data_IF_922780382254
#
_entry.id   IF_922780382254
#
_cell.length_a   1.000
_cell.length_b   1.000
_cell.length_c   1.000
_cell.angle_alpha   90.00
_cell.angle_beta   90.00
_cell.angle_gamma   90.00
#
_symmetry.space_group_name_H-M   'P 1'
#
loop_
_entity.id
_entity.type
_entity.pdbx_description
1 polymer ?
#
# COMPACT_ATOMS: atom_id res chain seq x y z
N UNK A 1 -17.06 39.14 -16.56
CA UNK A 1 -15.99 39.41 -15.24
C UNK A 1 -15.68 38.10 -15.31
N UNK A 2 -14.62 37.93 -15.97
CA UNK A 2 -13.46 36.17 -15.67
C UNK A 2 -12.94 36.58 -14.61
N UNK A 3 -13.12 35.74 -13.51
CA UNK A 3 -12.27 35.75 -12.54
C UNK A 3 -10.86 34.73 -12.44
N UNK A 4 -9.90 35.29 -13.08
CA UNK A 4 -8.93 34.29 -13.07
C UNK A 4 -8.52 34.46 -11.80
N UNK A 5 -8.33 33.03 -11.08
CA UNK A 5 -7.85 32.78 -9.82
C UNK A 5 -6.47 32.67 -10.15
N UNK A 6 -5.68 33.30 -9.82
CA UNK A 6 -4.34 33.24 -9.63
C UNK A 6 -3.61 31.82 -8.89
N UNK A 7 -3.53 30.61 -9.48
CA UNK A 7 -2.79 29.51 -8.49
C UNK A 7 -1.47 30.48 -8.14
N UNK A 8 -1.06 30.35 -6.78
CA UNK A 8 0.19 31.00 -6.08
C UNK A 8 0.32 29.31 -6.17
N UNK A 9 1.55 29.00 -6.63
CA UNK A 9 2.11 27.26 -6.75
C UNK A 9 2.71 27.54 -5.09
N UNK A 10 2.35 26.78 -4.78
CA UNK A 10 3.19 26.22 -3.43
C UNK A 10 4.40 25.68 -3.96
N UNK A 11 5.53 26.69 -3.62
CA UNK A 11 6.95 26.05 -3.52
C UNK A 11 7.50 25.13 -2.63
N UNK A 12 6.75 25.07 -0.94
CA UNK A 12 6.85 24.25 0.03
C UNK A 12 5.78 24.12 0.56
N UNK A 13 5.64 22.72 1.54
CA UNK A 13 4.75 22.58 2.32
C UNK A 13 5.16 21.76 3.41
N UNK A 14 4.60 22.25 4.79
CA UNK A 14 4.86 21.15 5.42
C UNK A 14 3.73 20.59 6.44
N UNK A 15 3.88 19.40 6.29
CA UNK A 15 2.52 18.25 6.62
C UNK A 15 3.13 17.15 7.93
N UNK A 16 2.35 16.76 8.74
CA UNK A 16 2.73 16.20 9.84
C UNK A 16 3.07 14.53 9.46
N UNK A 17 4.36 14.21 9.72
CA UNK A 17 4.57 12.86 9.33
C UNK A 17 3.95 12.07 8.72
N UNK A 18 4.22 11.45 7.61
CA UNK A 18 2.94 10.36 6.98
C UNK A 18 3.13 9.14 7.52
N UNK A 19 2.36 8.55 7.50
CA UNK A 19 2.32 7.10 7.93
C UNK A 19 2.04 6.05 6.21
N UNK A 20 2.32 4.95 6.44
CA UNK A 20 2.03 3.95 5.01
C UNK A 20 1.41 3.04 5.57
N UNK A 21 0.39 2.59 4.78
CA UNK A 21 -0.84 1.50 5.66
C UNK A 21 -0.57 0.63 4.43
N UNK A 22 0.96 0.33 3.63
CA UNK A 22 0.77 -1.16 3.18
C UNK A 22 2.02 -1.00 2.74
N UNK A 23 3.19 -1.44 2.99
CA UNK A 23 4.62 -1.89 2.66
C UNK A 23 4.96 -3.25 3.01
N UNK A 24 6.07 -3.93 1.64
CA UNK A 24 6.92 -5.06 2.04
C UNK A 24 8.60 -5.01 2.47
N UNK A 25 8.65 -5.42 3.61
CA UNK A 25 9.93 -4.81 3.68
C UNK A 25 10.86 -6.37 3.78
N UNK A 26 10.03 -7.79 3.34
CA UNK A 26 10.80 -8.79 3.30
C UNK A 26 11.42 -9.17 4.76
N UNK A 27 12.44 -10.41 4.99
CA UNK A 27 12.45 -10.65 5.96
C UNK A 27 14.34 -10.80 5.70
N UNK A 28 14.78 -11.17 6.90
CA UNK A 28 16.84 -11.20 6.62
C UNK A 28 17.16 -10.14 6.57
N UNK A 29 18.63 -10.49 5.13
CA UNK A 29 18.75 -9.42 4.83
C UNK A 29 18.53 -8.24 3.90
N UNK A 30 17.11 -8.23 3.65
CA UNK A 30 16.31 -7.70 3.26
C UNK A 30 15.97 -6.32 3.78
N UNK A 31 15.88 -5.98 5.38
CA UNK A 31 15.86 -5.54 6.35
C UNK A 31 16.67 -4.63 6.78
N UNK A 32 17.57 -4.75 6.33
CA UNK A 32 19.15 -3.34 6.23
C UNK A 32 18.91 -2.28 5.62
N UNK A 33 18.37 -2.31 4.03
CA UNK A 33 17.64 -1.61 3.02
C UNK A 33 16.10 -1.15 3.38
N UNK A 34 15.24 -2.40 3.00
CA UNK A 34 13.76 -1.79 3.37
C UNK A 34 13.41 -1.05 4.67
N UNK A 35 14.27 -1.40 5.38
CA UNK A 35 13.59 -0.46 6.59
C UNK A 35 14.37 0.65 7.31
N UNK A 36 15.51 1.30 6.28
CA UNK A 36 16.19 1.94 6.63
C UNK A 36 15.40 3.28 5.56
N UNK A 37 14.98 2.71 4.21
CA UNK A 37 14.78 3.60 3.32
C UNK A 37 13.22 3.92 3.59
N UNK A 38 12.25 2.98 4.34
CA UNK A 38 10.72 3.40 4.51
C UNK A 38 11.03 4.16 6.19
N UNK A 39 11.57 3.82 6.91
CA UNK A 39 11.80 4.59 7.99
C UNK A 39 11.93 6.14 8.06
N UNK A 40 13.00 6.02 6.81
CA UNK A 40 12.94 7.82 6.55
C UNK A 40 11.84 8.59 6.27
N UNK A 41 11.15 8.25 5.24
CA UNK A 41 9.88 8.55 4.91
C UNK A 41 8.49 8.57 6.10
N UNK A 42 8.31 7.42 6.70
CA UNK A 42 7.41 7.36 7.34
C UNK A 42 7.69 7.42 8.96
N UNK A 43 6.44 7.88 9.72
CA UNK A 43 7.06 7.38 11.23
C UNK A 43 6.40 6.08 11.50
N UNK A 44 5.19 5.93 10.78
CA UNK A 44 4.40 4.63 11.08
C UNK A 44 4.17 3.94 9.39
N UNK A 45 4.40 2.11 9.62
CA UNK A 45 4.50 2.04 8.60
C UNK A 45 3.12 0.56 8.83
N UNK A 46 2.55 -0.31 7.86
CA UNK A 46 1.84 -1.81 8.40
C UNK A 46 2.66 -2.18 7.12
N UNK A 47 3.11 -3.33 8.15
CA UNK A 47 4.09 -4.48 7.30
C UNK A 47 3.84 -5.55 7.03
N UNK A 48 4.08 -5.76 5.81
CA UNK A 48 2.87 -7.14 5.35
C UNK A 48 3.52 -8.38 5.37
N UNK A 49 2.34 -9.17 5.65
CA UNK A 49 3.04 -10.49 6.53
C UNK A 49 3.48 -11.99 5.34
N UNK A 50 3.28 -11.55 4.54
CA UNK A 50 3.68 -12.28 3.16
C UNK A 50 5.15 -12.80 3.21
N UNK A 51 5.79 -12.91 4.16
CA UNK A 51 7.36 -13.16 4.23
C UNK A 51 7.50 -15.09 3.97
N UNK A 52 8.69 -14.87 4.07
CA UNK A 52 8.97 -17.24 3.85
C UNK A 52 9.64 -17.43 5.13
N UNK A 53 9.04 -17.93 6.13
CA UNK A 53 7.71 -18.35 6.01
C UNK A 53 6.79 -17.33 6.75
N UNK A 54 4.97 -17.24 5.85
CA UNK A 54 4.56 -16.23 6.25
C UNK A 54 4.08 -15.52 7.70
N UNK A 55 4.07 -14.77 8.17
CA UNK A 55 3.47 -14.51 9.47
C UNK A 55 1.93 -14.84 10.00
N UNK A 56 1.84 -15.85 10.57
CA UNK A 56 0.39 -15.90 10.63
C UNK A 56 -0.49 -15.89 12.31
N UNK A 57 0.50 -15.69 13.26
CA UNK A 57 -0.11 -15.52 14.60
C UNK A 57 0.67 -14.20 15.41
N UNK A 58 -0.19 -13.68 16.01
CA UNK A 58 0.84 -12.66 16.96
C UNK A 58 1.85 -12.98 17.64
N UNK A 59 2.14 -13.99 18.15
CA UNK A 59 3.71 -14.60 18.36
C UNK A 59 4.38 -14.31 17.26
N UNK A 60 4.11 -14.63 16.14
CA UNK A 60 5.27 -14.44 14.91
C UNK A 60 5.40 -13.06 14.29
N UNK A 61 4.15 -12.37 14.67
CA UNK A 61 4.29 -10.59 14.18
C UNK A 61 4.89 -9.94 15.14
N UNK A 62 5.26 -10.52 16.50
CA UNK A 62 5.42 -9.67 17.27
C UNK A 62 7.42 -10.47 17.05
N UNK A 63 7.80 -11.18 16.55
CA UNK A 63 8.84 -11.73 16.44
C UNK A 63 9.93 -11.08 15.21
N UNK A 64 8.43 -10.79 14.26
CA UNK A 64 9.22 -10.54 13.11
C UNK A 64 9.20 -8.53 13.21
N UNK A 65 8.44 -8.27 14.02
CA UNK A 65 8.53 -6.94 14.50
C UNK A 65 9.70 -6.27 15.22
N UNK A 66 10.37 -7.31 16.70
CA UNK A 66 12.09 -7.26 16.62
C UNK A 66 12.89 -7.59 15.50
N UNK A 67 12.54 -8.25 14.51
CA UNK A 67 13.61 -7.87 13.63
C UNK A 67 13.73 -7.19 13.19
N UNK A 68 12.68 -6.07 12.86
CA UNK A 68 12.10 -4.73 11.28
C UNK A 68 13.05 -3.76 13.03
N UNK A 69 12.72 -3.99 14.19
CA UNK A 69 12.84 -3.00 15.33
C UNK A 69 14.93 -2.95 15.11
N UNK A 70 15.11 -4.09 15.38
CA UNK A 70 16.75 -3.96 15.13
C UNK A 70 17.45 -3.12 13.87
N UNK A 71 16.85 -2.89 12.84
CA UNK A 71 17.00 -2.31 11.96
C UNK A 71 16.92 -1.12 11.57
N UNK A 72 15.95 -0.61 12.64
CA UNK A 72 16.03 0.91 12.63
C UNK A 72 16.94 2.01 12.95
N UNK A 73 17.44 2.97 12.43
CA UNK A 73 18.57 3.62 12.48
C UNK A 73 18.25 4.46 13.90
N UNK A 74 19.38 4.52 14.53
CA UNK A 74 19.14 5.49 15.90
C UNK A 74 18.80 6.94 16.15
N UNK A 75 17.96 6.65 17.32
CA UNK A 75 17.17 8.39 16.72
C UNK A 75 16.23 8.72 16.01
N UNK A 76 15.60 7.68 14.79
CA UNK A 76 14.66 8.01 13.58
C UNK A 76 13.53 7.59 14.34
N UNK A 77 12.42 7.84 15.00
CA UNK A 77 10.96 7.29 15.35
C UNK A 77 10.24 6.35 14.01
N UNK A 78 10.24 5.65 13.82
CA UNK A 78 9.64 4.79 13.37
C UNK A 78 8.65 3.36 14.12
N UNK A 79 7.81 3.34 13.82
CA UNK A 79 6.95 2.07 14.61
C UNK A 79 6.17 1.24 13.58
N UNK A 80 6.83 0.29 13.54
CA UNK A 80 6.39 -1.27 12.53
C UNK A 80 4.92 -1.74 13.42
N UNK A 81 3.95 -1.84 12.52
CA UNK A 81 2.51 -2.12 13.19
C UNK A 81 2.27 -3.55 12.04
N UNK A 82 1.78 -4.60 12.34
CA UNK A 82 2.05 -6.01 12.32
C UNK A 82 0.37 -5.97 11.73
N UNK A 83 0.59 -7.45 10.80
CA UNK A 83 -0.43 -7.70 10.77
C UNK A 83 -0.59 -8.99 10.49
N UNK A 84 -1.12 -10.22 10.52
CA UNK A 84 -1.22 -11.51 10.01
C UNK A 84 -1.98 -11.83 9.06
N UNK A 85 -0.90 -13.28 8.30
CA UNK A 85 -1.62 -13.20 7.03
C UNK A 85 -2.70 -14.31 7.37
N UNK A 86 -3.50 -14.26 6.77
CA UNK A 86 -5.15 -14.75 6.84
C UNK A 86 -4.85 -16.18 5.73
N UNK A 87 -5.06 -17.10 6.64
CA UNK A 87 -5.40 -18.32 5.76
C UNK A 87 -6.42 -19.35 6.27
N UNK A 88 -6.55 -20.48 5.24
CA UNK A 88 -8.13 -21.41 5.14
C UNK A 88 -7.51 -22.00 6.71
N UNK A 89 -6.73 -21.67 7.32
CA UNK A 89 -6.82 -22.97 8.75
C UNK A 89 -6.50 -21.46 9.83
N UNK A 90 -6.72 -20.51 9.86
CA UNK A 90 -6.82 -19.24 10.93
C UNK A 90 -7.75 -19.79 12.13
N UNK A 91 -7.17 -19.12 13.07
CA UNK A 91 -8.27 -19.43 14.34
C UNK A 91 -8.84 -18.46 14.35
N UNK A 92 -10.05 -18.36 14.76
CA UNK A 92 -10.94 -17.29 15.12
C UNK A 92 -10.47 -16.71 16.83
N UNK A 93 -9.53 -17.61 17.70
CA UNK A 93 -9.13 -16.98 18.67
C UNK A 93 -7.87 -15.92 18.24
N UNK A 94 -7.02 -16.22 16.97
CA UNK A 94 -5.87 -15.54 17.09
C UNK A 94 -6.97 -13.74 16.97
N UNK A 95 -8.26 -13.26 16.08
CA UNK A 95 -8.80 -12.24 16.10
C UNK A 95 -8.89 -11.42 17.50
N UNK A 96 -9.11 -12.90 19.15
CA UNK A 96 -9.17 -11.47 20.20
C UNK A 96 -7.80 -11.43 20.35
N UNK A 97 -6.88 -11.98 20.03
CA UNK A 97 -4.96 -11.90 20.42
C UNK A 97 -4.72 -10.29 19.61
N UNK A 98 -5.16 -10.21 18.41
CA UNK A 98 -5.02 -9.27 17.58
C UNK A 98 -5.96 -7.89 18.49
N UNK A 99 -6.80 -8.09 18.53
CA UNK A 99 -7.31 -6.95 19.25
C UNK A 99 -6.97 -6.79 20.96
N UNK A 100 -6.01 -7.76 21.59
CA UNK A 100 -5.39 -7.62 22.66
C UNK A 100 -3.66 -7.11 22.31
N UNK A 101 -3.61 -7.16 21.41
CA UNK A 101 -1.95 -6.35 20.66
C UNK A 101 -1.82 -5.08 20.58
N UNK A 102 -0.96 -4.67 21.18
CA UNK A 102 -0.19 -3.07 20.83
C UNK A 102 -0.04 -3.07 19.56
N UNK A 103 0.84 -4.17 18.93
CA UNK A 103 1.28 -3.70 17.67
C UNK A 103 0.10 -4.47 16.38
N UNK A 104 -0.35 -4.95 16.83
CA UNK A 104 -0.78 -5.76 15.66
C UNK A 104 -2.75 -5.34 15.52
N UNK A 105 -2.31 -4.71 14.01
CA UNK A 105 -3.80 -4.32 14.17
C UNK A 105 -4.65 -4.19 13.18
N UNK A 106 -4.20 -5.59 12.15
CA UNK A 106 -5.50 -6.01 11.36
C UNK A 106 -5.14 -7.64 10.68
N UNK A 107 -6.06 -8.02 9.96
CA UNK A 107 -5.31 -9.37 9.44
C UNK A 107 -5.83 -9.09 7.58
N UNK A 108 -4.45 -9.47 7.27
CA UNK A 108 -4.29 -9.41 5.20
C UNK A 108 -4.84 -10.58 5.08
N UNK A 109 -5.47 -10.43 4.00
CA UNK A 109 -6.09 -11.65 3.18
C UNK A 109 -5.64 -11.33 1.86
N UNK A 110 -4.66 -12.28 1.25
CA UNK A 110 -4.62 -12.46 -0.35
C UNK A 110 -5.64 -13.97 -1.09
N UNK A 111 -6.00 -13.74 -1.67
CA UNK A 111 -6.30 -14.50 -2.79
C UNK A 111 -5.44 -15.88 -3.17
N UNK A 112 -5.81 -17.09 -2.78
CA UNK A 112 -4.60 -17.90 -3.09
C UNK A 112 -3.83 -17.81 -4.16
N UNK A 113 -2.37 -17.58 -5.02
CA UNK A 113 -1.88 -17.53 -6.22
C UNK A 113 -2.22 -15.93 -6.62
N UNK A 114 -2.55 -15.19 -5.71
CA UNK A 114 -3.00 -13.45 -6.16
C UNK A 114 -1.53 -13.26 -6.60
N UNK A 115 -0.81 -12.94 -5.63
CA UNK A 115 0.49 -11.85 -5.45
C UNK A 115 1.57 -13.10 -5.21
N UNK A 116 3.11 -12.31 -5.11
CA UNK A 116 4.33 -12.97 -4.66
C UNK A 116 3.96 -13.41 -3.49
N UNK A 117 4.08 -14.71 -2.93
CA UNK A 117 4.62 -15.60 -1.48
C UNK A 117 3.01 -15.65 -1.53
N UNK A 118 1.99 -15.77 -2.09
CA UNK A 118 0.12 -15.32 -1.96
C UNK A 118 -0.43 -17.23 -1.96
N UNK A 119 0.23 -18.01 -2.24
CA UNK A 119 0.00 -19.61 -2.34
C UNK A 119 -0.64 -20.00 -0.79
N UNK A 120 0.09 -19.65 0.36
CA UNK A 120 -0.74 -20.63 1.23
C UNK A 120 -2.25 -19.24 2.08
N UNK A 121 -2.81 -18.47 0.88
CA UNK A 121 -3.91 -17.49 0.77
C UNK A 121 -5.03 -18.33 1.19
N UNK A 122 -6.25 -17.19 1.14
CA UNK A 122 -7.28 -17.86 1.61
C UNK A 122 -8.04 -18.24 -0.79
N UNK A 123 -8.19 -19.84 -0.25
CA UNK A 123 -8.69 -20.51 -1.08
C UNK A 123 -10.15 -20.34 -1.40
N UNK A 124 -10.78 -20.25 -0.52
CA UNK A 124 -12.10 -19.85 -0.83
C UNK A 124 -13.07 -19.14 -0.05
N UNK A 125 -13.18 -17.84 0.28
CA UNK A 125 -13.32 -16.64 1.43
C UNK A 125 -14.88 -17.18 1.83
N UNK A 126 -15.55 -18.56 1.98
CA UNK A 126 -16.39 -18.96 2.42
C UNK A 126 -16.12 -19.92 3.63
N UNK A 127 -14.51 -20.32 3.67
CA UNK A 127 -13.99 -21.00 4.05
C UNK A 127 -13.66 -20.47 5.83
N UNK A 128 -13.54 -19.22 5.45
CA UNK A 128 -13.47 -18.19 6.71
C UNK A 128 -14.45 -17.50 7.17
N UNK A 129 -15.47 -17.66 7.21
CA UNK A 129 -16.81 -17.13 7.30
C UNK A 129 -16.67 -16.91 9.03
N UNK A 130 -16.46 -17.50 9.66
CA UNK A 130 -16.23 -17.77 11.31
C UNK A 130 -15.41 -17.00 11.70
N UNK A 131 -14.45 -17.07 11.12
CA UNK A 131 -13.55 -16.05 11.55
C UNK A 131 -13.41 -14.91 11.14
N UNK A 132 -14.72 -14.06 9.65
CA UNK A 132 -15.02 -12.80 9.62
C UNK A 132 -15.45 -12.23 10.37
N UNK A 133 -16.60 -13.03 10.71
CA UNK A 133 -17.71 -12.88 11.70
C UNK A 133 -17.15 -12.40 12.92
N UNK A 134 -16.37 -12.97 13.34
CA UNK A 134 -15.05 -12.64 14.93
C UNK A 134 -14.34 -11.20 14.40
N UNK A 135 -14.02 -11.01 12.80
CA UNK A 135 -13.69 -9.47 12.75
C UNK A 135 -14.42 -8.37 12.78
N UNK A 136 -15.39 -8.38 12.09
CA UNK A 136 -17.27 -7.73 12.49
C UNK A 136 -17.18 -7.50 13.98
N UNK A 137 -17.62 -8.17 14.36
CA UNK A 137 -17.90 -8.43 15.91
C UNK A 137 -16.80 -7.51 16.72
N UNK A 138 -15.69 -7.98 16.77
CA UNK A 138 -14.39 -7.22 17.14
C UNK A 138 -14.09 -6.12 16.90
N UNK A 139 -14.42 -5.62 15.32
CA UNK A 139 -13.88 -4.56 14.72
C UNK A 139 -12.59 -4.55 14.46
N UNK A 140 -12.24 -5.44 14.20
CA UNK A 140 -10.71 -5.89 13.60
C UNK A 140 -10.69 -5.89 11.99
N UNK A 141 -10.07 -4.93 11.58
CA UNK A 141 -9.44 -4.73 10.37
C UNK A 141 -9.16 -5.66 9.30
N UNK A 142 -10.00 -6.38 8.31
CA UNK A 142 -9.56 -7.02 7.35
C UNK A 142 -8.87 -6.04 6.30
N UNK A 143 -7.39 -6.22 5.50
CA UNK A 143 -6.99 -5.86 4.85
C UNK A 143 -7.03 -6.94 2.96
N UNK A 144 -8.01 -6.05 2.45
CA UNK A 144 -7.88 -7.41 1.05
C UNK A 144 -6.93 -6.85 -0.10
N UNK A 145 -6.52 -8.03 -0.44
CA UNK A 145 -5.89 -8.19 -1.82
C UNK A 145 -7.29 -8.33 -3.12
N UNK A 146 -7.31 -7.40 -3.89
CA UNK A 146 -8.76 -7.59 -4.42
C UNK A 146 -8.95 -7.92 -5.58
N UNK A 147 -8.22 -9.20 -6.13
CA UNK A 147 -7.87 -9.58 -7.66
C UNK A 147 -8.55 -11.03 -7.29
N UNK A 148 -9.66 -11.83 -8.47
CA UNK A 148 -9.91 -13.16 -8.21
C UNK A 148 -8.31 -13.79 -9.42
N UNK A 149 -8.20 -15.31 -8.99
CA UNK A 149 -7.30 -15.56 -9.46
C UNK A 149 -7.06 -16.56 -10.64
N UNK A 150 -8.52 -16.56 -11.04
CA UNK A 150 -8.71 -17.34 -12.03
C UNK A 150 -7.94 -17.38 -13.39
N UNK A 151 -7.35 -18.43 -13.93
CA UNK A 151 -6.59 -18.17 -15.11
C UNK A 151 -7.31 -17.38 -16.61
N UNK A 152 -8.67 -17.77 -16.98
CA UNK A 152 -9.02 -17.49 -17.85
C UNK A 152 -9.66 -16.33 -18.04
N UNK A 153 -9.34 -14.89 -17.00
CA UNK A 153 -10.14 -13.65 -16.44
C UNK A 153 -8.65 -13.11 -16.87
N UNK A 154 -9.00 -12.16 -17.80
CA UNK A 154 -7.96 -11.25 -18.00
C UNK A 154 -7.53 -10.49 -16.73
N UNK A 155 -5.86 -10.08 -16.40
CA UNK A 155 -5.01 -9.95 -15.98
C UNK A 155 -5.59 -7.86 -15.36
N UNK A 156 -6.38 -7.53 -16.32
CA UNK A 156 -6.71 -6.01 -16.13
C UNK A 156 -7.86 -6.05 -15.75
N UNK A 157 -8.88 -7.24 -16.16
CA UNK A 157 -9.96 -7.19 -15.17
C UNK A 157 -10.29 -7.88 -13.69
N UNK A 158 -9.18 -8.77 -13.02
CA UNK A 158 -9.43 -9.57 -12.00
C UNK A 158 -9.90 -8.77 -10.80
N UNK A 159 -9.29 -7.59 -10.33
CA UNK A 159 -10.09 -6.30 -9.43
C UNK A 159 -11.50 -6.16 -9.77
N UNK A 160 -12.11 -5.97 -10.70
CA UNK A 160 -13.75 -5.94 -10.81
C UNK A 160 -14.71 -7.06 -10.64
N UNK A 161 -13.94 -8.57 -11.39
CA UNK A 161 -14.10 -8.95 -10.89
C UNK A 161 -14.60 -9.89 -9.71
N UNK A 162 -13.73 -9.19 -8.62
CA UNK A 162 -13.63 -9.17 -7.84
C UNK A 162 -14.61 -8.79 -6.85
N UNK A 163 -14.38 -7.56 -7.15
CA UNK A 163 -15.83 -6.88 -6.34
C UNK A 163 -17.06 -7.16 -6.82
N UNK A 164 -17.34 -7.66 -7.63
CA UNK A 164 -18.72 -8.24 -8.36
C UNK A 164 -19.00 -9.85 -7.77
N UNK A 165 -17.91 -10.64 -7.53
CA UNK A 165 -18.28 -11.86 -6.79
C UNK A 165 -17.41 -12.24 -5.78
N UNK A 166 -17.09 -11.31 -5.39
CA UNK A 166 -16.68 -12.00 -3.76
C UNK A 166 -16.92 -11.04 -2.92
N UNK A 167 -16.43 -9.46 -3.39
CA UNK A 167 -16.53 -8.61 -1.94
C UNK A 167 -17.89 -7.88 -1.78
N UNK A 168 -18.98 -7.82 -2.62
CA UNK A 168 -20.26 -7.26 -2.97
C UNK A 168 -20.92 -8.14 -1.50
N UNK A 169 -20.75 -9.94 -2.35
CA UNK A 169 -21.77 -10.97 -1.47
C UNK A 169 -20.97 -10.97 0.04
N UNK A 170 -19.64 -10.15 -0.02
CA UNK A 170 -18.99 -10.41 1.63
C UNK A 170 -19.66 -9.41 2.71
N UNK A 171 -19.73 -8.36 1.93
CA UNK A 171 -20.36 -7.06 2.72
C UNK A 171 -21.91 -7.07 2.78
N UNK A 172 -22.06 -7.91 1.74
CA UNK A 172 -23.62 -8.24 2.24
C UNK A 172 -23.87 -9.36 3.29
N UNK A 173 -22.85 -9.90 3.52
CA UNK A 173 -22.90 -11.25 4.98
C UNK A 173 -22.22 -10.31 6.07
N UNK A 174 -21.68 -9.56 5.48
CA UNK A 174 -21.15 -8.52 7.19
C UNK A 174 -21.05 -7.49 7.24
N UNK A 175 -22.23 -6.67 7.30
CA UNK A 175 -22.35 -5.59 6.44
C UNK A 175 -21.65 -4.21 7.44
N UNK A 176 -21.42 -4.47 8.48
CA UNK A 176 -20.30 -3.70 9.96
C UNK A 176 -18.70 -4.03 9.69
N UNK A 177 -18.47 -5.38 8.79
CA UNK A 177 -17.15 -5.65 8.46
C UNK A 177 -16.04 -4.43 8.21
N UNK A 178 -15.32 -3.82 9.28
CA UNK A 178 -14.19 -3.33 8.54
C UNK A 178 -12.95 -3.50 7.78
N UNK A 179 -12.91 -3.01 6.63
CA UNK A 179 -12.49 -3.32 5.70
C UNK A 179 -11.78 -2.05 4.75
N UNK A 180 -9.95 -2.61 4.36
CA UNK A 180 -9.67 -1.76 3.82
C UNK A 180 -9.83 -2.41 2.17
N UNK A 181 -9.71 -1.74 1.11
CA UNK A 181 -9.38 -2.72 -0.21
C UNK A 181 -8.04 -1.83 -0.56
N UNK A 182 -7.13 -2.80 -0.40
CA UNK A 182 -5.44 -2.75 -0.99
C UNK A 182 -5.52 -2.33 -1.84
N UNK A 183 -4.93 -1.08 -1.89
CA UNK A 183 -3.82 -0.72 -3.26
C UNK A 183 -4.87 -0.80 -4.86
N UNK A 184 -6.28 -0.07 -4.66
CA UNK A 184 -6.73 -0.18 -5.84
C UNK A 184 -6.57 0.46 -6.81
N UNK A 185 -7.26 0.02 -8.20
CA UNK A 185 -6.24 -0.17 -9.64
C UNK A 185 -7.33 0.56 -10.73
N UNK A 186 -8.61 -0.16 -10.10
CA UNK A 186 -9.49 1.14 -11.10
C UNK A 186 -11.00 1.77 -10.70
N UNK A 187 -11.37 2.55 -11.36
CA UNK A 187 -12.55 3.34 -10.78
C UNK A 187 -13.65 2.79 -10.58
N UNK A 188 -13.85 1.16 -11.33
CA UNK A 188 -14.48 0.55 -10.26
C UNK A 188 -14.69 0.08 -8.53
N UNK A 189 -13.55 0.01 -8.82
CA UNK A 189 -12.74 -0.40 -6.84
C UNK A 189 -12.92 1.52 -6.19
N UNK A 190 -12.72 2.46 -7.21
CA UNK A 190 -12.84 4.07 -6.35
C UNK A 190 -14.28 4.01 -6.14
N UNK A 191 -15.21 3.58 -6.79
CA UNK A 191 -16.53 3.99 -6.94
C UNK A 191 -17.26 2.61 -5.89
N UNK A 192 -17.26 1.59 -5.93
CA UNK A 192 -17.52 0.86 -4.71
C UNK A 192 -17.39 0.88 -3.48
N UNK A 193 -15.43 1.70 -3.25
CA UNK A 193 -15.38 2.66 -1.87
C UNK A 193 -16.20 3.47 -1.33
N UNK A 194 -16.60 4.72 -2.59
CA UNK A 194 -17.31 5.54 -2.34
C UNK A 194 -19.08 5.44 -2.18
N UNK A 195 -19.41 4.35 -2.52
CA UNK A 195 -20.71 4.07 -2.17
C UNK A 195 -21.15 3.44 -0.90
N UNK A 196 -19.39 2.76 -0.07
CA UNK A 196 -20.09 2.28 1.17
C UNK A 196 -19.76 3.24 2.50
N UNK A 197 -20.13 2.47 3.20
CA UNK A 197 -19.88 3.51 4.59
C UNK A 197 -18.48 3.20 5.33
N UNK A 198 -18.23 4.19 6.23
CA UNK A 198 -16.70 4.98 6.61
C UNK A 198 -15.98 3.75 7.05
N UNK A 199 -16.38 2.33 7.25
CA UNK A 199 -15.99 0.90 7.54
C UNK A 199 -15.31 0.29 6.10
N UNK A 200 -15.76 0.85 5.43
CA UNK A 200 -15.04 0.38 3.93
C UNK A 200 -14.25 1.70 3.74
N UNK A 201 -12.81 1.30 3.41
CA UNK A 201 -11.69 2.12 2.85
C UNK A 201 -10.72 1.79 2.13
N UNK A 202 -10.15 2.11 1.03
CA UNK A 202 -8.48 1.80 0.57
C UNK A 202 -7.48 2.52 0.58
N UNK A 203 -6.70 2.04 0.51
CA UNK A 203 -4.90 2.40 -0.38
C UNK A 203 -4.83 2.44 -1.56
N UNK A 204 -4.11 3.49 -2.03
CA UNK A 204 -3.60 4.24 -3.13
C UNK A 204 -2.45 4.44 -3.34
N UNK A 205 -1.56 3.38 -4.28
CA UNK A 205 -0.10 3.46 -4.49
C UNK A 205 0.47 4.93 -4.99
N UNK A 206 1.63 5.50 -5.07
CA UNK A 206 1.97 6.08 -5.78
C UNK A 206 2.50 6.05 -7.32
N UNK A 207 2.57 4.53 -7.55
CA UNK A 207 2.68 4.04 -8.97
C UNK A 207 1.32 4.16 -9.86
N UNK A 208 0.11 3.47 -8.99
CA UNK A 208 -1.52 3.72 -10.04
C UNK A 208 -1.71 5.05 -9.43
N UNK A 209 -0.81 6.11 -9.50
CA UNK A 209 -1.51 7.63 -9.27
C UNK A 209 -0.54 8.11 -10.48
N UNK A 210 0.80 7.80 -10.39
CA UNK A 210 1.80 8.28 -11.38
C UNK A 210 1.40 7.75 -13.01
N UNK A 211 1.86 6.39 -13.10
CA UNK A 211 1.80 5.61 -14.23
C UNK A 211 0.60 4.63 -14.48
N UNK A 212 0.75 4.42 -15.82
CA UNK A 212 -0.64 3.22 -16.62
C UNK A 212 0.16 2.59 -17.25
N UNK A 213 -0.51 1.47 -17.47
CA UNK A 213 -0.31 0.33 -18.79
C UNK A 213 0.59 0.96 -19.61
N UNK A 214 0.86 2.24 -20.57
CA UNK A 214 1.31 2.58 -21.47
C UNK A 214 2.92 2.95 -21.36
N UNK A 215 3.20 3.37 -19.52
CA UNK A 215 4.17 3.33 -18.92
C UNK A 215 5.27 2.17 -18.99
N UNK A 216 4.50 0.98 -18.53
CA UNK A 216 4.97 -0.17 -18.60
C UNK A 216 5.53 -1.06 -19.97
N UNK A 217 4.74 -0.49 -20.76
CA UNK A 217 4.55 -1.39 -22.12
C UNK A 217 5.25 -0.50 -23.55
N UNK A 218 4.61 0.44 -23.19
CA UNK A 218 5.01 1.32 -25.18
C UNK A 218 6.56 1.66 -24.68
N UNK A 219 7.20 1.56 -25.87
CA UNK A 219 9.51 1.39 -25.98
C UNK A 219 9.66 0.22 -25.68
N UNK A 220 9.01 -0.98 -25.37
CA UNK A 220 9.30 -2.23 -24.71
C UNK A 220 9.16 -2.22 -23.31
N UNK A 221 8.80 -3.05 -22.74
CA UNK A 221 8.45 -4.00 -21.40
C UNK A 221 9.72 -2.95 -20.55
N UNK A 222 8.90 -2.61 -19.71
CA UNK A 222 9.57 -2.05 -18.36
C UNK A 222 9.50 -2.99 -16.95
N UNK A 223 10.07 -3.91 -16.83
CA UNK A 223 9.84 -4.91 -15.63
C UNK A 223 9.55 -4.02 -14.21
N UNK A 224 10.83 -2.76 -14.11
CA UNK A 224 10.60 -2.19 -12.67
C UNK A 224 8.76 -1.41 -12.48
N UNK A 225 8.09 -0.94 -13.86
CA UNK A 225 7.00 -0.65 -13.55
C UNK A 225 5.80 -1.78 -13.47
N UNK A 226 6.66 -3.13 -13.39
CA UNK A 226 5.39 -4.77 -12.77
C UNK A 226 5.02 -4.60 -11.92
N UNK A 227 3.85 -4.18 -11.48
CA UNK A 227 3.21 -4.97 -10.41
C UNK A 227 2.11 -5.87 -9.88
N UNK A 228 1.63 -5.90 -8.90
CA UNK A 228 0.05 -6.73 -8.85
C UNK A 228 -0.38 -6.10 -7.62
N UNK A 229 -1.76 -5.29 -8.11
CA UNK A 229 -2.84 -5.35 -9.45
C UNK A 229 -2.15 -4.60 -9.82
N UNK A 230 -1.64 -4.80 -11.54
CA UNK A 230 -1.30 -4.91 -12.19
C UNK A 230 -1.95 -3.16 -12.90
N UNK A 231 -0.90 -1.92 -13.33
CA UNK A 231 -0.95 -0.68 -14.20
C UNK A 231 -2.34 -0.84 -14.89
N UNK A 232 -3.48 -0.21 -14.62
CA UNK A 232 -4.54 -0.38 -15.95
C UNK A 232 -4.52 0.89 -16.84
N UNK A 233 -5.60 1.15 -17.09
CA UNK A 233 -5.85 2.54 -18.38
C UNK A 233 -5.69 3.64 -17.88
N UNK A 234 -5.63 4.63 -18.71
CA UNK A 234 -5.22 6.23 -18.19
C UNK A 234 -6.80 6.69 -17.75
N UNK A 235 -7.48 5.94 -18.26
CA UNK A 235 -8.79 6.35 -17.23
C UNK A 235 -9.63 6.25 -15.88
N UNK A 236 -8.82 4.67 -15.69
CA UNK A 236 -8.69 4.46 -14.43
C UNK A 236 -7.59 5.42 -13.43
N UNK A 237 -6.15 5.12 -13.61
CA UNK A 237 -5.83 6.28 -12.94
C UNK A 237 -6.00 7.85 -12.79
N UNK A 238 -7.08 8.32 -13.98
CA UNK A 238 -7.31 9.65 -13.66
C UNK A 238 -8.59 9.27 -12.46
N UNK A 239 -9.30 8.78 -12.27
CA UNK A 239 -10.01 8.19 -11.12
C UNK A 239 -9.64 8.24 -10.03
N UNK A 240 -8.95 7.44 -9.92
CA UNK A 240 -7.64 7.01 -8.78
C UNK A 240 -6.98 8.46 -8.11
N UNK A 241 -6.78 9.04 -9.29
CA UNK A 241 -6.48 10.53 -8.72
C UNK A 241 -7.15 11.70 -8.55
N UNK A 242 -8.58 11.53 -9.04
CA UNK A 242 -9.60 12.49 -8.53
C UNK A 242 -10.25 12.17 -6.87
N UNK A 243 -10.35 10.48 -6.67
CA UNK A 243 -10.80 10.53 -5.17
C UNK A 243 -9.50 10.75 -4.37
N UNK A 244 -7.94 10.15 -4.74
CA UNK A 244 -7.09 10.30 -3.56
C UNK A 244 -6.90 11.81 -3.34
N UNK A 245 -7.74 13.30 -4.28
CA UNK A 245 -6.74 14.44 -3.74
C UNK A 245 -8.29 15.03 -3.62
N UNK A 246 -9.67 14.45 -3.51
CA UNK A 246 -10.89 15.17 -3.46
C UNK A 246 -10.96 15.36 -1.79
N UNK A 247 -10.09 14.51 -0.60
CA UNK A 247 -10.22 15.23 0.72
C UNK A 247 -11.01 14.03 1.24
N UNK A 248 -11.75 13.11 0.71
CA UNK A 248 -12.03 12.07 1.43
C UNK A 248 -11.84 11.03 2.25
N UNK A 249 -12.03 10.92 3.41
CA UNK A 249 -11.18 10.03 4.28
C UNK A 249 -11.10 8.52 4.20
N UNK A 250 -11.85 7.93 3.27
CA UNK A 250 -12.07 6.86 2.96
C UNK A 250 -10.71 5.93 1.67
N UNK A 251 -10.27 7.26 1.44
CA UNK A 251 -8.95 6.99 0.83
C UNK A 251 -7.48 7.60 1.38
N UNK A 252 -6.17 6.85 1.40
CA UNK A 252 -5.26 7.31 2.33
C UNK A 252 -4.28 6.60 1.47
N UNK A 253 -3.07 6.80 1.93
CA UNK A 253 -1.64 6.49 1.94
C UNK A 253 -1.54 5.10 1.99
N UNK A 254 -0.83 4.14 0.74
CA UNK A 254 -0.25 2.79 1.01
C UNK A 254 0.67 2.36 0.08
N UNK A 255 1.66 2.41 0.13
CA UNK A 255 2.75 2.65 -0.71
C UNK A 255 2.52 1.26 -1.88
N UNK A 256 2.44 -0.02 -1.34
CA UNK A 256 3.07 -1.53 -1.84
C UNK A 256 4.38 -1.33 -1.95
N UNK A 257 5.18 -0.32 -1.81
CA UNK A 257 6.60 -0.87 -1.97
C UNK A 257 6.94 -2.28 -1.70
N UNK A 258 7.26 -3.06 -2.73
CA UNK A 258 7.81 -4.38 -2.61
C UNK A 258 8.81 -4.78 -3.28
N UNK A 259 9.78 -4.71 -2.16
CA UNK A 259 11.26 -5.60 -3.13
C UNK A 259 11.21 -6.57 -3.42
N UNK A 260 12.15 -6.35 -4.66
CA UNK A 260 13.01 -7.10 -5.61
C UNK A 260 14.15 -7.08 -6.06
N UNK A 261 14.95 -8.06 -5.81
CA UNK A 261 16.26 -7.73 -6.65
C UNK A 261 15.96 -7.40 -7.98
N UNK A 262 16.97 -6.67 -8.84
CA UNK A 262 17.19 -6.11 -10.18
C UNK A 262 17.27 -7.59 -10.98
N UNK A 263 17.92 -8.65 -10.63
CA UNK A 263 17.97 -10.10 -11.20
C UNK A 263 16.61 -10.82 -11.04
N UNK A 264 15.78 -10.70 -10.08
CA UNK A 264 14.49 -11.34 -9.95
C UNK A 264 13.60 -10.87 -10.98
N UNK A 265 13.62 -9.36 -10.87
CA UNK A 265 12.53 -8.40 -12.16
C UNK A 265 13.21 -8.67 -13.43
N UNK A 266 14.49 -8.85 -13.55
CA UNK A 266 15.06 -8.69 -15.47
C UNK A 266 15.00 -10.17 -15.77
N UNK A 267 14.16 -11.14 -15.55
CA UNK A 267 14.21 -12.35 -15.77
C UNK A 267 12.96 -13.02 -16.54
N UNK A 268 12.92 -13.93 -16.88
CA UNK A 268 11.67 -14.85 -17.79
C UNK A 268 10.40 -14.63 -16.72
N UNK A 269 11.02 -15.03 -15.15
CA UNK A 269 9.53 -15.11 -14.62
C UNK A 269 9.40 -13.56 -14.10
N UNK A 270 9.85 -12.91 -14.01
CA UNK A 270 9.46 -11.09 -13.56
C UNK A 270 8.58 -11.25 -12.61
N UNK A 271 9.34 -10.89 -11.18
CA UNK A 271 8.57 -10.64 -9.92
C UNK A 271 7.60 -9.49 -9.94
N UNK A 272 6.50 -9.25 -9.60
CA UNK A 272 5.68 -8.46 -9.47
C UNK A 272 6.26 -7.43 -8.57
N UNK A 273 5.89 -6.67 -8.36
CA UNK A 273 6.56 -5.10 -7.14
C UNK A 273 7.49 -3.96 -7.69
N UNK A 274 6.81 -3.09 -7.41
CA UNK A 274 7.17 -2.00 -7.23
C UNK A 274 8.22 -1.29 -6.03
N UNK A 275 9.21 -0.61 -6.31
CA UNK A 275 9.70 -0.36 -5.22
C UNK A 275 10.07 1.17 -5.12
N UNK A 276 8.89 1.83 -4.46
CA UNK A 276 8.52 3.29 -4.16
C UNK A 276 9.26 3.28 -2.83
N UNK A 277 9.57 2.78 -1.70
CA UNK A 277 9.94 3.48 -0.66
C UNK A 277 11.36 4.49 -0.58
N UNK A 278 11.95 4.57 -1.29
CA UNK A 278 13.39 5.73 -1.03
C UNK A 278 12.82 7.29 -1.26
N UNK A 279 11.59 7.23 -2.03
CA UNK A 279 11.24 8.26 -2.17
C UNK A 279 9.57 9.07 -2.33
N UNK A 280 9.11 7.99 -1.87
CA UNK A 280 7.38 7.58 -1.73
C UNK A 280 7.06 8.72 -1.35
N UNK A 281 6.72 9.76 -0.50
CA UNK A 281 6.20 10.90 0.13
C UNK A 281 6.58 11.70 -1.43
N UNK A 282 7.45 12.31 -1.66
CA UNK A 282 7.90 13.05 -2.85
C UNK A 282 7.24 12.33 -3.94
N UNK A 283 6.63 11.52 -4.28
CA UNK A 283 5.99 10.82 -5.54
C UNK A 283 4.71 10.96 -5.22
N UNK A 284 4.08 11.02 -4.48
CA UNK A 284 2.89 11.61 -3.75
C UNK A 284 2.73 13.22 -4.01
N UNK A 285 3.50 13.92 -3.38
CA UNK A 285 3.62 15.28 -3.56
C UNK A 285 3.31 15.99 -5.39
N UNK A 286 4.38 14.93 -6.25
CA UNK A 286 4.44 15.06 -8.02
C UNK A 286 2.81 14.93 -7.76
N UNK A 287 2.32 13.79 -7.72
CA UNK A 287 0.78 12.89 -7.82
C UNK A 287 -0.31 14.21 -7.64
N UNK A 288 0.10 14.60 -6.21
CA UNK A 288 -1.04 15.82 -5.84
C UNK A 288 -1.11 16.92 -6.56
N UNK A 289 0.63 18.24 -6.58
CA UNK A 289 0.90 18.76 -7.49
C UNK A 289 0.20 18.85 -9.11
N UNK A 290 0.22 17.73 -10.07
CA UNK A 290 0.20 17.61 -10.93
C UNK A 290 -1.49 18.25 -11.39
N UNK A 291 -2.14 17.50 -10.34
CA UNK A 291 -3.60 18.46 -10.58
C UNK A 291 -4.07 19.60 -9.52
N UNK A 292 -2.98 20.19 -9.42
CA UNK A 292 -3.15 21.65 -8.19
C UNK A 292 -3.97 21.08 -7.05
N UNK A 293 -3.50 19.97 -6.11
CA UNK A 293 -4.17 19.68 -4.73
C UNK A 293 -3.49 19.45 -3.86
N UNK A 294 -1.88 20.22 -3.76
CA UNK A 294 -0.96 19.26 -3.10
C UNK A 294 -1.03 19.39 -1.72
N UNK A 295 -2.41 20.52 -1.34
CA UNK A 295 -2.61 20.74 0.04
C UNK A 295 -3.57 19.83 0.33
N UNK A 296 -4.04 19.08 -0.50
CA UNK A 296 -4.52 17.94 0.27
C UNK A 296 -3.96 16.34 0.97
N UNK A 297 -2.36 16.72 0.18
CA UNK A 297 -1.76 15.84 0.88
C UNK A 297 -1.55 14.89 1.98
N UNK A 298 -1.23 16.47 3.44
CA UNK A 298 -1.37 15.95 4.87
C UNK A 298 -2.74 15.07 4.59
N UNK A 299 -3.95 15.11 4.51
CA UNK A 299 -4.67 14.53 4.92
C UNK A 299 -4.73 13.10 4.26
N UNK A 300 -4.71 12.56 3.32
CA UNK A 300 -4.44 11.58 2.46
C UNK A 300 -2.81 10.64 3.39
N UNK A 301 -2.21 11.58 3.58
CA UNK A 301 -0.98 10.31 3.99
C UNK A 301 -0.86 10.41 5.18
N UNK A 302 -1.28 11.72 6.04
CA UNK A 302 -1.01 11.59 7.18
C UNK A 302 -2.21 11.56 8.60
N UNK A 303 -3.48 11.89 8.07
CA UNK A 303 -4.55 11.99 8.90
C UNK A 303 -5.90 10.92 8.77
N UNK A 304 -5.79 10.28 7.35
CA UNK A 304 -7.19 9.21 7.20
C UNK A 304 -7.03 8.44 7.63
N UNK A 305 -5.42 7.78 7.17
CA UNK A 305 -5.22 6.19 7.82
C UNK A 305 -5.70 6.09 9.11
N UNK A 306 -4.63 6.96 9.69
CA UNK A 306 -4.38 7.23 11.46
C UNK A 306 -6.00 7.19 12.00
N UNK A 307 -6.67 8.12 11.22
CA UNK A 307 -8.29 8.05 11.83
C UNK A 307 -8.90 6.45 11.96
N UNK A 308 -8.63 5.95 10.00
CA UNK A 308 -9.34 4.71 9.82
C UNK A 308 -9.23 3.80 11.17
N UNK A 309 -8.01 3.69 11.35
CA UNK A 309 -6.79 2.75 12.43
C UNK A 309 -7.25 3.17 13.98
N UNK A 310 -8.37 4.16 14.27
CA UNK A 310 -7.74 4.41 15.66
C UNK A 310 -6.86 5.11 16.15
N UNK A 311 -5.67 5.41 15.81
CA UNK A 311 -4.52 5.54 16.16
C UNK A 311 -4.53 6.99 16.34
N UNK A 312 -3.69 7.38 16.87
CA UNK A 312 -3.55 8.67 17.22
C UNK A 312 -2.81 9.41 16.15
N UNK A 313 -2.98 10.76 15.45
CA UNK A 313 -1.58 11.65 14.35
C UNK A 313 -0.86 11.72 15.09
N UNK A 314 -0.16 12.03 13.93
CA UNK A 314 1.81 11.71 14.24
C UNK A 314 1.84 13.39 14.93
N UNK A 315 2.39 13.56 15.74
CA UNK A 315 3.03 14.86 16.11
C UNK A 315 4.36 15.67 15.49
N UNK A 316 5.34 14.59 14.70
CA UNK A 316 6.20 15.39 14.14
C UNK A 316 5.42 15.80 12.66
N UNK A 317 6.62 16.64 12.60
CA UNK A 317 6.47 17.36 11.26
C UNK A 317 7.32 16.89 9.66
N UNK A 318 7.08 17.06 8.65
CA UNK A 318 8.06 16.69 7.81
C UNK A 318 8.03 18.23 6.33
N UNK A 319 9.11 18.80 6.06
CA UNK A 319 9.00 19.49 4.69
C UNK A 319 9.32 19.21 3.49
N UNK A 320 8.19 19.33 2.68
CA UNK A 320 8.66 18.73 1.17
C UNK A 320 9.14 20.32 0.23
N UNK A 321 9.94 20.04 -0.53
CA UNK A 321 10.56 21.98 -1.33
C UNK A 321 10.29 21.24 -2.63
N UNK A 322 9.58 22.29 -3.36
CA UNK A 322 9.66 21.79 -5.04
C UNK A 322 11.04 22.57 -5.51
N UNK A 323 11.78 20.92 -5.41
CA UNK A 323 13.20 21.41 -5.86
C UNK A 323 13.33 19.63 -6.77
N UNK A 324 13.60 20.02 -7.88
CA UNK A 324 14.28 18.83 -8.80
C UNK A 324 15.41 18.03 -8.32
N UNK A 325 15.19 16.54 -8.41
CA UNK A 325 16.10 15.66 -8.04
C UNK A 325 16.18 14.53 -8.58
N UNK A 326 17.08 14.00 -8.88
CA UNK A 326 17.21 12.65 -9.79
C UNK A 326 17.17 11.28 -8.85
N UNK A 327 16.23 10.26 -8.44
CA UNK A 327 16.18 9.18 -8.36
C UNK A 327 17.19 8.37 -9.00
N UNK A 328 17.94 7.97 -7.91
CA UNK A 328 19.08 7.10 -8.30
C UNK A 328 18.52 5.60 -9.32
N UNK A 329 20.04 5.43 -10.11
CA UNK A 329 19.67 4.43 -11.39
C UNK A 329 19.67 3.29 -10.32
N UNK A 330 20.15 2.80 -9.29
CA UNK A 330 19.87 2.18 -8.40
C UNK A 330 20.12 1.75 -6.87
N UNK A 331 19.95 0.99 -6.12
CA UNK A 331 20.26 1.01 -4.74
C UNK A 331 21.14 -0.34 -4.33
N UNK A 332 21.83 -0.70 -3.66
CA UNK A 332 22.55 -1.55 -2.81
C UNK A 332 21.15 -2.43 -2.06
N UNK A 333 21.49 -3.58 -2.63
CA UNK A 333 20.14 -4.61 -2.04
C UNK A 333 20.41 -5.82 -1.81
N UNK A 334 20.22 -6.40 -0.28
CA UNK A 334 21.25 -8.08 -0.09
C UNK A 334 22.62 -7.57 0.16
N UNK A 335 23.17 -8.98 -0.12
CA UNK A 335 24.99 -8.44 0.20
C UNK A 335 25.51 -8.00 -1.56
N UNK A 336 25.51 -8.90 -2.36
CA UNK A 336 26.09 -8.49 -3.69
C UNK A 336 25.02 -7.90 -5.28
N UNK A 337 23.36 -7.45 -4.81
CA UNK A 337 22.57 -7.07 -5.47
C UNK A 337 22.39 -6.12 -5.39
N UNK A 338 22.12 -5.42 -6.16
CA UNK A 338 20.96 -4.33 -6.64
C UNK A 338 18.89 -4.15 -6.72
N UNK A 339 18.78 -3.38 -6.24
CA UNK A 339 17.35 -3.15 -6.45
C UNK A 339 16.94 -1.55 -7.03
N UNK A 340 16.44 -1.74 -8.28
CA UNK A 340 16.48 -0.69 -8.75
C UNK A 340 14.50 -0.11 -8.28
N UNK A 341 14.23 1.73 -7.95
CA UNK A 341 13.73 2.38 -7.42
C UNK A 341 12.45 2.61 -8.37
N UNK A 342 11.34 2.76 -8.18
CA UNK A 342 10.61 3.29 -9.29
C UNK A 342 10.70 4.45 -9.24
N UNK A 343 10.84 4.37 -10.92
CA UNK A 343 11.03 5.74 -11.68
C UNK A 343 12.50 6.23 -11.82
N UNK A 344 13.44 5.26 -11.35
CA UNK A 344 14.99 5.19 -11.37
C UNK A 344 15.38 6.09 -12.13
N UNK A 345 16.50 7.15 -12.69
CA UNK A 345 16.86 8.07 -13.26
C UNK A 345 16.28 8.85 -14.16
N UNK A 346 15.15 9.17 -13.20
CA UNK A 346 13.90 10.47 -14.02
C UNK A 346 14.64 11.13 -12.65
N UNK A 347 13.98 12.59 -12.87
CA UNK A 347 13.76 13.70 -12.16
C UNK A 347 12.31 13.91 -11.47
N UNK A 348 11.77 13.69 -10.33
CA UNK A 348 10.74 14.28 -9.49
C UNK A 348 10.96 15.84 -9.25
N UNK A 349 10.19 16.53 -8.70
CA UNK A 349 10.16 17.80 -8.52
C UNK A 349 9.72 18.20 -7.37
N UNK A 350 9.71 17.68 -6.62
CA UNK A 350 9.97 17.49 -4.57
C UNK A 350 11.05 16.47 -4.25
N UNK A 351 11.20 17.24 -3.15
CA UNK A 351 11.97 17.13 -2.14
C UNK A 351 11.95 17.29 -0.62
N UNK A 352 12.25 16.32 0.29
CA UNK A 352 11.82 16.50 1.36
C UNK A 352 13.28 17.13 2.35
N UNK A 353 13.11 17.65 2.84
CA UNK A 353 14.31 18.27 3.40
C UNK A 353 13.99 18.49 4.88
#
# INVERSE_FOLDING_TARGET
MVYFFQYIALNTITLLQPDDWHAHLRDGLALKRTVLDLAQQFHRAICMPNTVPPVKTVEEANAYRERIMAHVPEGVPFDPRMVLYFTDHTSPDEILKIKQSEFVNAIKLYPAGATTNSDNGVSDIRKVYSVIEQLEEHQVPLLLHGEVTHNHVDIFDREKRFLDEVLAPLLKQFPKLKLVLEHITTSEAAHFVLEHDRHVAATITPQHLLFNRNDMLVGGVKPHFYCLPILKRQTHQQTLLEVATSGNPKFFLGTESAPHSKNAKENACGCAGCYSAPTAIELYAQAFDQVGKIERLEGFASHFGADFYGLPRNTNTITLVKEDQIIPESLDYLDDEKIIPLYAGKTIHWRKV
#
